data_IF_920020290851
#
_entry.id   IF_920020290851
#
_cell.length_a   1.000
_cell.length_b   1.000
_cell.length_c   1.000
_cell.angle_alpha   90.00
_cell.angle_beta   90.00
_cell.angle_gamma   90.00
#
_symmetry.space_group_name_H-M   'P 1'
#
loop_
_entity.id
_entity.type
_entity.pdbx_description
1 polymer ?
#
# COMPACT_ATOMS: atom_id res chain seq x y z
N UNK A 1 11.70 13.29 -18.46
CA UNK A 1 12.25 13.93 -16.83
C UNK A 1 12.67 12.95 -16.02
N UNK A 2 13.29 12.43 -15.84
CA UNK A 2 13.52 11.47 -15.07
C UNK A 2 14.16 11.92 -14.37
N UNK A 3 13.50 11.39 -12.61
CA UNK A 3 13.33 11.67 -11.21
C UNK A 3 14.64 10.83 -10.65
N UNK A 4 15.44 12.06 -9.90
CA UNK A 4 16.44 11.74 -8.92
C UNK A 4 16.65 10.43 -8.07
N UNK A 5 18.37 10.64 -8.28
CA UNK A 5 18.49 8.81 -7.40
C UNK A 5 18.31 8.72 -5.98
N UNK A 6 18.40 7.16 -6.14
CA UNK A 6 17.28 6.71 -4.45
C UNK A 6 17.91 7.24 -3.02
N UNK A 7 19.02 8.44 -2.96
CA UNK A 7 19.63 8.28 -1.49
C UNK A 7 19.04 9.55 -1.41
N UNK A 8 18.05 10.87 -1.94
CA UNK A 8 17.61 11.76 -1.56
C UNK A 8 16.05 11.34 -0.65
N UNK A 9 15.71 10.39 -0.32
CA UNK A 9 14.48 9.48 0.35
C UNK A 9 15.00 9.75 1.82
N UNK A 10 15.66 10.42 2.86
CA UNK A 10 15.81 10.77 3.77
C UNK A 10 15.00 12.24 4.54
N UNK A 11 13.65 11.33 3.69
CA UNK A 11 12.86 12.62 4.23
C UNK A 11 12.25 12.11 5.56
N UNK A 12 11.36 13.09 6.63
CA UNK A 12 10.78 13.44 7.81
C UNK A 12 10.07 11.51 8.01
N UNK A 13 9.83 11.08 9.16
CA UNK A 13 9.83 9.65 9.06
C UNK A 13 8.09 9.92 8.56
N UNK A 14 7.54 8.97 7.28
CA UNK A 14 6.19 9.05 6.61
C UNK A 14 5.33 8.69 7.77
N UNK A 15 5.04 8.80 8.58
CA UNK A 15 3.95 7.94 9.98
C UNK A 15 3.09 8.63 10.05
N UNK A 16 1.87 8.24 9.06
CA UNK A 16 0.55 9.16 9.79
C UNK A 16 0.37 9.12 11.02
N UNK A 17 -0.20 9.85 11.89
CA UNK A 17 -0.54 9.92 13.53
C UNK A 17 -1.20 9.09 13.41
N UNK A 18 -0.61 8.00 14.47
CA UNK A 18 -1.86 6.52 14.85
C UNK A 18 -3.28 7.54 14.92
N UNK A 19 -4.06 7.08 14.26
CA UNK A 19 -5.40 7.56 14.67
C UNK A 19 -6.54 6.52 15.65
N UNK A 20 -7.00 7.22 16.37
CA UNK A 20 -8.31 6.11 16.94
C UNK A 20 -9.23 5.63 16.14
N UNK A 21 -9.29 4.26 16.21
CA UNK A 21 -10.10 3.88 14.96
C UNK A 21 -11.34 4.10 16.09
N UNK A 22 -11.98 4.82 14.99
CA UNK A 22 -13.55 5.01 15.16
C UNK A 22 -14.77 3.92 15.05
N UNK A 23 -15.60 3.33 15.89
CA UNK A 23 -16.61 2.44 15.58
C UNK A 23 -17.31 2.34 14.39
N UNK A 24 -17.32 3.44 13.69
CA UNK A 24 -17.96 3.50 12.10
C UNK A 24 -17.12 4.44 11.56
N UNK A 25 -16.19 3.78 10.58
CA UNK A 25 -15.88 4.91 9.62
C UNK A 25 -16.61 5.55 8.25
N UNK A 26 -15.73 6.45 7.80
CA UNK A 26 -16.46 6.96 6.16
C UNK A 26 -15.93 6.74 5.05
N UNK A 27 -14.75 5.64 5.02
CA UNK A 27 -14.78 4.80 4.23
C UNK A 27 -13.78 3.60 3.97
N UNK A 28 -13.34 3.16 3.55
CA UNK A 28 -12.81 1.85 3.84
C UNK A 28 -11.11 2.31 3.80
N UNK A 29 -10.75 3.15 3.40
CA UNK A 29 -9.12 3.57 3.72
C UNK A 29 -9.05 4.08 5.21
N UNK A 30 -10.15 4.38 5.61
CA UNK A 30 -9.94 4.65 7.36
C UNK A 30 -9.77 3.79 7.88
N UNK A 31 -9.46 2.46 7.64
CA UNK A 31 -9.41 0.97 8.28
C UNK A 31 -7.99 0.85 8.01
N UNK A 32 -7.14 1.72 6.91
CA UNK A 32 -5.64 1.07 6.78
C UNK A 32 -5.06 1.86 8.20
N UNK A 33 -4.33 0.96 8.94
CA UNK A 33 -2.66 0.91 9.79
C UNK A 33 -4.32 0.64 11.15
N UNK A 34 -3.45 1.33 12.23
CA UNK A 34 -3.76 0.41 13.46
C UNK A 34 -3.74 -0.85 13.46
N UNK A 35 -2.82 -1.41 12.61
CA UNK A 35 -2.75 -3.11 12.93
C UNK A 35 -1.72 -3.49 14.44
N UNK A 36 -2.97 -4.15 14.69
CA UNK A 36 -2.84 -5.04 16.09
C UNK A 36 -0.89 -5.65 16.25
N UNK A 37 -0.71 -5.20 17.20
CA UNK A 37 0.60 -6.24 17.77
C UNK A 37 0.04 -7.41 18.33
N UNK A 38 0.30 -8.50 18.40
CA UNK A 38 -0.16 -9.86 18.89
C UNK A 38 1.02 -10.52 20.05
N UNK A 39 1.20 -10.67 20.38
CA UNK A 39 1.93 -11.37 21.51
C UNK A 39 2.38 -13.00 21.08
N UNK A 40 3.39 -13.42 20.94
CA UNK A 40 3.89 -14.42 20.22
C UNK A 40 3.61 -15.44 21.66
N UNK A 41 3.20 -16.43 21.75
CA UNK A 41 2.99 -17.07 23.52
C UNK A 41 3.81 -18.85 22.95
N UNK A 42 3.75 -18.83 22.18
CA UNK A 42 3.80 -20.84 21.94
C UNK A 42 5.63 -21.02 21.93
N UNK A 43 5.71 -20.18 20.53
CA UNK A 43 7.48 -20.38 19.92
C UNK A 43 8.33 -19.80 20.90
N UNK A 44 8.08 -18.91 21.28
CA UNK A 44 9.33 -18.28 22.29
C UNK A 44 9.56 -19.11 23.44
N UNK A 45 8.40 -19.79 24.02
CA UNK A 45 8.05 -20.93 25.21
C UNK A 45 8.89 -22.58 24.70
N UNK A 46 9.04 -22.63 23.55
CA UNK A 46 9.17 -24.20 22.84
C UNK A 46 10.86 -23.75 22.99
N UNK A 47 11.66 -22.47 22.59
CA UNK A 47 12.82 -22.05 22.82
C UNK A 47 13.44 -21.64 23.96
N UNK A 48 12.67 -21.94 25.01
CA UNK A 48 12.72 -21.69 26.07
C UNK A 48 13.27 -19.96 26.39
N UNK A 49 12.79 -19.26 25.34
CA UNK A 49 13.40 -17.94 25.72
C UNK A 49 12.87 -17.17 26.88
N UNK A 50 13.20 -16.15 27.02
CA UNK A 50 12.57 -15.56 28.65
C UNK A 50 12.45 -14.08 27.84
N UNK A 51 12.58 -13.64 26.50
CA UNK A 51 11.76 -12.76 26.26
C UNK A 51 10.79 -12.23 25.20
N UNK A 52 9.98 -11.69 25.27
CA UNK A 52 8.60 -11.24 25.08
C UNK A 52 8.59 -10.78 23.24
N UNK A 53 7.85 -11.72 22.48
CA UNK A 53 7.67 -11.87 20.98
C UNK A 53 6.37 -11.07 21.16
N UNK A 54 6.33 -10.09 19.86
CA UNK A 54 4.95 -9.64 19.52
C UNK A 54 5.30 -9.37 17.87
N UNK A 55 4.30 -10.05 17.28
CA UNK A 55 4.16 -9.65 16.02
C UNK A 55 3.33 -9.11 15.75
N UNK A 56 3.82 -7.96 14.32
CA UNK A 56 2.65 -7.11 13.56
C UNK A 56 1.61 -7.90 12.61
N UNK A 57 0.51 -8.53 12.61
CA UNK A 57 -0.82 -8.83 12.07
C UNK A 57 -0.53 -8.14 10.94
N UNK A 58 0.41 -7.18 9.96
CA UNK A 58 -0.11 -6.72 8.77
C UNK A 58 -1.07 -7.48 7.96
N UNK A 59 -2.08 -7.49 7.38
CA UNK A 59 -2.91 -7.93 6.53
C UNK A 59 -2.19 -7.35 5.41
N UNK A 60 -0.96 -7.26 4.08
CA UNK A 60 -0.64 -7.38 3.49
C UNK A 60 0.20 -5.80 2.70
N UNK A 61 1.00 -5.70 3.71
CA UNK A 61 1.78 -4.80 4.62
C UNK A 61 2.37 -2.79 3.75
N UNK A 62 1.75 -3.40 2.23
CA UNK A 62 1.75 -1.64 1.48
C UNK A 62 0.58 -1.41 1.18
N UNK A 63 -0.63 -2.06 1.43
CA UNK A 63 -1.73 -0.92 1.15
C UNK A 63 -1.70 0.44 1.89
N UNK A 64 -1.25 0.33 2.87
CA UNK A 64 -1.03 2.11 3.83
C UNK A 64 0.33 2.71 3.52
N UNK A 65 0.90 2.01 2.10
CA UNK A 65 2.05 3.04 1.49
C UNK A 65 0.68 3.71 0.18
N UNK A 66 0.46 3.08 -0.86
CA UNK A 66 -0.43 3.56 -1.44
C UNK A 66 -1.48 4.51 -1.47
N UNK A 67 -2.05 4.33 -0.16
CA UNK A 67 -3.15 5.31 0.44
C UNK A 67 -2.22 6.49 0.83
N UNK A 68 -1.27 6.62 1.55
CA UNK A 68 -0.20 7.84 2.23
C UNK A 68 0.17 8.62 0.77
N UNK A 69 0.99 8.18 -0.39
CA UNK A 69 0.99 8.32 -1.90
C UNK A 69 0.40 9.46 -2.41
N UNK A 70 -1.19 9.04 -1.96
CA UNK A 70 -2.22 9.90 -2.44
C UNK A 70 -2.86 10.75 -1.84
N UNK A 71 -2.71 10.68 -0.83
CA UNK A 71 -3.40 12.12 0.51
C UNK A 71 -1.97 12.86 0.51
N UNK A 72 -0.95 12.51 0.17
CA UNK A 72 0.49 13.20 0.72
C UNK A 72 0.34 14.18 -0.89
N UNK A 73 0.35 13.35 -2.06
CA UNK A 73 0.26 14.30 -3.48
C UNK A 73 -0.89 14.99 -3.39
N UNK A 74 -2.27 14.69 -3.24
CA UNK A 74 -3.64 15.60 -2.94
C UNK A 74 -3.16 17.00 -1.98
N UNK A 75 -2.52 16.64 -1.19
CA UNK A 75 -1.91 17.43 -0.23
C UNK A 75 -0.92 18.62 -0.40
N UNK A 76 -0.04 18.21 -1.08
CA UNK A 76 0.86 19.02 -2.25
C UNK A 76 0.21 19.92 -3.75
N UNK A 77 -0.81 19.44 -3.66
CA UNK A 77 -1.43 19.88 -5.24
C UNK A 77 -1.13 19.15 -6.17
N UNK A 78 -0.09 18.19 -6.19
CA UNK A 78 0.01 17.60 -7.43
C UNK A 78 -1.10 16.84 -8.05
N UNK A 79 -1.75 16.29 -7.23
CA UNK A 79 -2.57 14.84 -7.73
C UNK A 79 -4.05 16.39 -7.96
N UNK A 80 -4.81 16.05 -8.75
CA UNK A 80 -5.95 16.84 -8.85
C UNK A 80 -7.33 16.25 -8.97
N UNK A 81 -8.53 16.01 -8.60
CA UNK A 81 -9.58 15.67 -8.56
C UNK A 81 -9.59 15.04 -10.43
N UNK A 82 -9.93 13.72 -10.52
CA UNK A 82 -9.97 13.04 -11.96
C UNK A 82 -8.47 12.89 -12.10
N UNK A 83 -7.78 12.97 -12.01
CA UNK A 83 -5.99 12.59 -12.62
C UNK A 83 -6.06 11.19 -12.61
N UNK A 84 -5.09 10.85 -13.18
CA UNK A 84 -4.71 9.17 -13.48
C UNK A 84 -3.52 8.94 -12.98
N UNK A 85 -3.05 7.95 -12.38
CA UNK A 85 -2.17 7.60 -11.45
C UNK A 85 -1.63 6.32 -12.49
N UNK A 86 -0.46 6.34 -12.61
CA UNK A 86 0.44 5.29 -13.03
C UNK A 86 1.74 4.81 -12.39
N UNK A 87 1.45 3.59 -12.16
CA UNK A 87 2.37 3.24 -10.94
C UNK A 87 2.96 1.97 -11.87
N UNK A 88 4.59 1.81 -11.97
CA UNK A 88 5.16 0.66 -12.43
C UNK A 88 5.44 -0.65 -11.35
N UNK A 89 4.55 -1.80 -11.04
CA UNK A 89 4.83 -2.15 -9.39
C UNK A 89 4.26 -3.70 -10.08
N UNK A 90 4.61 -4.37 -9.56
CA UNK A 90 4.19 -6.10 -9.11
C UNK A 90 3.80 -6.39 -7.68
N UNK A 91 4.07 -5.29 -7.07
CA UNK A 91 3.92 -5.32 -5.15
C UNK A 91 2.60 -4.83 -4.76
N UNK A 92 2.27 -4.68 -3.54
CA UNK A 92 0.90 -4.90 -2.81
C UNK A 92 0.95 -2.90 -2.61
N UNK A 93 2.14 -2.25 -3.25
CA UNK A 93 1.68 -0.92 -3.36
C UNK A 93 0.55 -0.46 -4.69
N UNK A 94 0.86 -1.49 -5.50
CA UNK A 94 -0.16 -1.14 -6.68
C UNK A 94 -1.55 -1.47 -6.35
N UNK A 95 -1.63 -2.24 -5.66
CA UNK A 95 -3.41 -2.96 -4.71
C UNK A 95 -3.54 -2.05 -3.75
N UNK A 96 -2.64 -0.77 -2.82
CA UNK A 96 -2.76 0.13 -2.28
C UNK A 96 -3.27 1.62 -2.94
N UNK A 97 -2.80 1.76 -3.98
CA UNK A 97 -2.93 2.74 -4.96
C UNK A 97 -4.25 2.81 -5.82
N UNK A 98 -4.69 0.93 -6.13
CA UNK A 98 -5.72 0.82 -7.00
C UNK A 98 -7.33 1.19 -6.18
N UNK A 99 -7.23 0.61 -4.29
CA UNK A 99 -8.11 0.94 -3.56
C UNK A 99 -8.34 2.64 -3.39
N UNK A 100 -6.83 3.14 -3.06
CA UNK A 100 -7.36 4.55 -3.39
C UNK A 100 -7.97 5.47 -4.51
N UNK A 101 -7.11 4.81 -5.56
CA UNK A 101 -7.99 5.60 -6.71
C UNK A 101 -9.45 5.31 -6.88
N UNK A 102 -9.90 4.05 -6.65
CA UNK A 102 -11.50 3.83 -6.55
C UNK A 102 -12.04 4.51 -5.84
N UNK A 103 -11.73 4.61 -4.57
CA UNK A 103 -12.64 5.24 -3.51
C UNK A 103 -12.41 6.98 -3.52
N UNK A 104 -11.26 7.64 -4.12
CA UNK A 104 -11.14 9.09 -4.62
C UNK A 104 -11.32 9.45 -5.83
N UNK A 105 -11.80 8.17 -6.82
CA UNK A 105 -12.50 9.04 -7.89
C UNK A 105 -11.01 9.36 -8.93
N UNK A 106 -10.25 8.60 -9.10
CA UNK A 106 -8.62 8.39 -9.85
C UNK A 106 -8.73 7.49 -10.77
N UNK A 107 -8.33 7.39 -11.93
CA UNK A 107 -8.33 6.61 -12.91
C UNK A 107 -6.57 6.06 -12.64
N UNK A 108 -6.56 4.55 -12.64
CA UNK A 108 -5.32 3.80 -12.14
C UNK A 108 -4.90 3.11 -12.89
N UNK A 109 -4.04 3.33 -13.49
CA UNK A 109 -3.00 2.20 -14.29
C UNK A 109 -1.76 1.44 -13.27
N UNK A 110 -1.84 0.11 -13.34
CA UNK A 110 -0.73 -0.23 -13.07
C UNK A 110 0.33 -0.66 -14.10
N UNK A 111 1.14 -0.96 -14.19
CA UNK A 111 2.71 -1.40 -15.07
C UNK A 111 3.20 -2.70 -14.19
N UNK A 112 3.32 -3.91 -14.90
CA UNK A 112 3.72 -4.98 -14.54
C UNK A 112 3.90 -6.36 -15.41
N UNK A 113 5.23 -7.06 -15.52
CA UNK A 113 5.45 -8.07 -16.06
C UNK A 113 4.60 -9.02 -16.09
N UNK A 114 4.53 -9.71 -17.48
CA UNK A 114 3.65 -10.43 -18.01
C UNK A 114 3.38 -11.86 -16.94
N UNK A 115 4.64 -11.98 -16.00
CA UNK A 115 4.86 -13.86 -15.16
C UNK A 115 4.42 -12.67 -14.10
N UNK A 116 3.58 -12.45 -13.53
CA UNK A 116 2.55 -11.85 -12.16
C UNK A 116 1.40 -13.10 -12.10
N UNK A 117 1.38 -12.92 -10.51
CA UNK A 117 0.12 -14.07 -9.95
C UNK A 117 -0.79 -13.65 -10.14
N UNK A 118 -1.78 -14.13 -10.83
CA UNK A 118 -3.19 -14.34 -11.08
C UNK A 118 -4.08 -14.03 -10.41
N UNK A 119 -3.61 -13.91 -8.74
CA UNK A 119 -4.68 -13.30 -7.73
C UNK A 119 -4.27 -11.79 -7.47
N UNK A 120 -3.13 -11.07 -7.82
CA UNK A 120 -3.12 -9.79 -7.89
C UNK A 120 -3.54 -9.23 -8.88
N UNK A 121 -3.65 -9.57 -10.24
CA UNK A 121 -4.41 -9.48 -10.91
C UNK A 121 -5.37 -8.99 -11.18
N UNK A 122 -6.05 -9.89 -10.52
CA UNK A 122 -7.45 -10.41 -10.43
C UNK A 122 -8.12 -9.28 -9.12
N UNK A 123 -7.68 -8.77 -8.23
CA UNK A 123 -7.68 -8.10 -6.92
C UNK A 123 -7.65 -6.09 -7.71
N UNK A 124 -6.93 -6.52 -8.61
CA UNK A 124 -6.42 -5.10 -9.27
C UNK A 124 -7.66 -4.77 -9.99
N UNK A 125 -7.89 -5.88 -11.54
CA UNK A 125 -9.02 -5.42 -11.71
C UNK A 125 -10.46 -5.67 -11.14
N UNK A 126 -11.06 -6.22 -10.00
CA UNK A 126 -11.66 -6.04 -9.18
C UNK A 126 -11.95 -4.67 -8.66
N UNK A 127 -10.58 -4.03 -8.47
CA UNK A 127 -10.49 -2.41 -7.91
C UNK A 127 -10.64 -1.29 -9.05
N UNK A 128 -10.74 -1.94 -10.27
CA UNK A 128 -10.77 -1.18 -11.50
C UNK A 128 -9.83 -0.30 -11.53
N UNK A 129 -8.46 -1.41 -11.72
CA UNK A 129 -6.87 -0.76 -12.59
C UNK A 129 -7.19 -1.39 -13.36
N UNK A 130 -6.13 -0.53 -14.66
CA UNK A 130 -6.16 -1.12 -15.70
C UNK A 130 -4.95 -1.24 -15.69
N UNK A 131 -4.40 -2.61 -16.49
CA UNK A 131 -3.31 -3.31 -16.05
C UNK A 131 -2.54 -3.48 -17.94
N UNK A 132 -1.30 -2.94 -17.49
CA UNK A 132 -0.42 -3.19 -18.34
C UNK A 132 0.88 -3.84 -18.29
N UNK A 133 0.76 -4.90 -19.43
CA UNK A 133 1.69 -6.20 -19.24
C UNK A 133 2.83 -5.78 -20.17
N UNK A 134 3.93 -6.04 -19.83
CA UNK A 134 5.31 -6.03 -20.58
C UNK A 134 5.60 -7.51 -20.44
N UNK A 135 6.19 -7.51 -21.38
CA UNK A 135 7.05 -8.96 -22.10
C UNK A 135 8.39 -9.69 -21.39
N UNK A 136 8.97 -8.53 -20.69
CA UNK A 136 9.86 -8.71 -19.82
C UNK A 136 11.06 -8.84 -20.66
N UNK A 137 11.63 -8.75 -21.74
CA UNK A 137 12.62 -8.49 -22.22
C UNK A 137 13.49 -7.42 -22.41
N UNK A 138 14.99 -7.20 -21.95
CA UNK A 138 15.92 -6.01 -22.35
C UNK A 138 15.39 -5.53 -23.74
#
# INVERSE_FOLDING_TARGET
MYLETWEQRQGPSHSLPCKRVSKVMKNILDAIGNTPLVQLNSIPAEEGSSVEFFFQCRRECQGQSGAAYVENAEKAGILKPGSTIIEPTSGNTGVGLALAAAVKGYRCIIVMPEKMSSEKVNILKALGAEIYRNSGTP
#
